data_IF_231357379807
#
_entry.id   IF_231357379807
#
_cell.length_a   1.000
_cell.length_b   1.000
_cell.length_c   1.000
_cell.angle_alpha   90.00
_cell.angle_beta   90.00
_cell.angle_gamma   90.00
#
_symmetry.space_group_name_H-M   'P 1'
#
loop_
_entity.id
_entity.type
_entity.pdbx_description
1 polymer ?
#
# COMPACT_ATOMS: atom_id res chain seq x y z
N UNK A 1 18.95 35.25 35.83
CA UNK A 1 19.42 34.32 35.58
C UNK A 1 17.94 33.59 34.56
N UNK A 2 18.60 33.53 33.28
CA UNK A 2 18.27 32.51 32.43
C UNK A 2 16.67 32.02 32.36
N UNK A 3 15.72 32.66 31.24
CA UNK A 3 14.79 32.56 30.75
C UNK A 3 15.34 30.95 29.31
N UNK A 4 15.19 29.91 30.17
CA UNK A 4 15.69 28.56 29.03
C UNK A 4 14.24 28.12 28.26
N UNK A 5 13.91 29.55 27.11
CA UNK A 5 12.87 29.19 26.01
C UNK A 5 13.56 27.81 25.42
N UNK A 6 12.51 26.65 26.31
CA UNK A 6 11.74 25.59 25.54
C UNK A 6 11.62 25.82 24.21
N UNK A 7 12.64 25.22 23.25
CA UNK A 7 12.46 25.18 21.42
C UNK A 7 11.30 23.98 21.58
N UNK A 8 9.98 24.22 20.92
CA UNK A 8 9.06 23.10 20.89
C UNK A 8 9.61 21.66 19.76
N UNK A 9 9.42 20.88 20.63
CA UNK A 9 10.26 19.38 19.63
C UNK A 9 9.56 19.33 18.66
N UNK A 10 9.97 19.67 17.42
CA UNK A 10 9.28 19.80 15.81
C UNK A 10 9.17 18.34 15.81
N UNK A 11 10.51 17.37 15.84
CA UNK A 11 10.42 16.06 15.27
C UNK A 11 8.96 15.18 14.97
N UNK A 12 7.91 15.62 16.45
CA UNK A 12 7.06 15.15 16.58
C UNK A 12 5.73 14.60 15.62
N UNK A 13 5.64 16.48 15.09
CA UNK A 13 4.38 16.82 14.24
C UNK A 13 4.18 16.15 12.82
N UNK A 14 5.59 15.13 12.65
CA UNK A 14 6.21 14.60 11.38
C UNK A 14 5.33 13.42 11.42
N UNK A 15 5.34 12.17 12.38
CA UNK A 15 4.96 11.16 12.69
C UNK A 15 3.02 11.60 12.55
N UNK A 16 2.47 12.51 12.53
CA UNK A 16 1.16 13.00 12.51
C UNK A 16 0.66 13.69 11.46
N UNK A 17 1.75 13.33 10.31
CA UNK A 17 0.95 13.64 9.21
C UNK A 17 0.54 12.75 8.03
N UNK A 18 -0.71 12.72 7.59
CA UNK A 18 -0.96 11.78 6.79
C UNK A 18 -0.23 11.28 5.74
N UNK A 19 0.89 12.56 5.34
CA UNK A 19 1.35 11.60 3.66
C UNK A 19 2.73 11.09 4.94
N UNK A 20 3.29 11.21 6.11
CA UNK A 20 3.67 9.80 6.80
C UNK A 20 3.57 8.37 6.53
N UNK A 21 2.10 8.26 7.40
CA UNK A 21 1.15 7.16 7.16
C UNK A 21 0.76 6.40 6.11
N UNK A 22 0.71 7.62 4.85
CA UNK A 22 0.31 6.76 3.11
C UNK A 22 1.25 6.31 3.03
N UNK A 23 2.48 6.99 2.57
CA UNK A 23 3.73 6.83 2.01
C UNK A 23 4.76 5.50 3.21
N UNK A 24 4.39 5.89 4.07
CA UNK A 24 4.81 4.30 5.42
C UNK A 24 4.01 3.49 4.99
N UNK A 25 3.19 2.90 6.33
CA UNK A 25 2.30 1.75 6.68
C UNK A 25 1.26 1.46 5.47
N UNK A 26 0.86 2.07 5.06
CA UNK A 26 -0.48 2.45 4.17
C UNK A 26 0.12 1.78 2.89
N UNK A 27 0.92 2.46 2.51
CA UNK A 27 1.46 1.62 0.47
C UNK A 27 1.95 0.32 1.11
N UNK A 28 2.40 0.04 2.05
CA UNK A 28 3.49 -1.12 2.24
C UNK A 28 2.23 -2.00 2.14
N UNK A 29 1.03 -2.04 2.85
CA UNK A 29 -0.57 -2.54 3.25
C UNK A 29 -0.80 -2.89 1.62
N UNK A 30 -1.30 -2.04 0.96
CA UNK A 30 -1.47 -1.80 -0.36
C UNK A 30 -0.68 -2.84 -1.61
N UNK A 31 0.12 -2.70 -1.10
CA UNK A 31 1.20 -3.26 -2.39
C UNK A 31 1.02 -5.23 -1.55
N UNK A 32 1.19 -5.17 -0.83
CA UNK A 32 0.73 -6.78 -0.02
C UNK A 32 -0.84 -6.95 -0.97
N UNK A 33 -1.56 -6.29 -0.86
CA UNK A 33 -2.85 -6.90 -1.25
C UNK A 33 -3.18 -6.85 -2.45
N UNK A 34 -2.11 -5.78 -3.45
CA UNK A 34 -2.05 -5.85 -5.06
C UNK A 34 -1.45 -7.24 -5.15
N UNK A 35 -0.01 -7.73 -4.57
CA UNK A 35 0.29 -8.98 -4.87
C UNK A 35 -0.43 -9.72 -4.54
N UNK A 36 -1.34 -10.10 -3.35
CA UNK A 36 -2.22 -11.22 -3.34
C UNK A 36 -3.56 -10.89 -4.30
N UNK A 37 -3.91 -10.32 -4.53
CA UNK A 37 -4.82 -10.17 -6.00
C UNK A 37 -4.51 -10.86 -6.97
N UNK A 38 -2.91 -10.26 -7.54
CA UNK A 38 -2.57 -10.86 -8.78
C UNK A 38 -2.25 -12.27 -8.50
N UNK A 39 -2.49 -13.19 -7.58
CA UNK A 39 -2.78 -14.69 -7.74
C UNK A 39 -4.27 -15.36 -8.42
N UNK A 40 -5.22 -14.19 -7.88
CA UNK A 40 -6.45 -14.44 -8.59
C UNK A 40 -6.54 -13.98 -10.30
N UNK A 41 -5.76 -13.11 -10.84
CA UNK A 41 -5.98 -12.85 -12.31
C UNK A 41 -4.97 -13.02 -12.86
N UNK A 42 -4.04 -13.66 -12.52
CA UNK A 42 -3.21 -14.07 -13.23
C UNK A 42 -3.63 -15.75 -13.74
N UNK A 43 -3.37 -16.21 -14.88
CA UNK A 43 -3.85 -17.07 -15.44
C UNK A 43 -3.13 -18.66 -14.77
N UNK A 44 -3.74 -19.91 -14.17
CA UNK A 44 -3.35 -20.80 -13.75
C UNK A 44 -1.75 -21.15 -14.61
N UNK A 45 -0.66 -21.65 -14.16
CA UNK A 45 -0.01 -22.25 -15.00
C UNK A 45 0.02 -23.55 -14.88
N UNK A 46 0.76 -24.79 -16.17
CA UNK A 46 1.11 -25.70 -16.77
C UNK A 46 0.76 -26.86 -15.48
N UNK A 47 1.35 -26.24 -14.23
CA UNK A 47 1.39 -26.95 -13.05
C UNK A 47 0.08 -27.03 -12.16
N UNK A 48 -0.91 -26.47 -12.44
CA UNK A 48 -2.04 -26.13 -11.40
C UNK A 48 -1.46 -25.34 -10.32
N UNK A 49 -0.73 -24.76 -9.94
CA UNK A 49 -0.29 -23.96 -8.79
C UNK A 49 -0.29 -22.73 -9.38
N UNK A 50 -1.09 -21.64 -8.36
CA UNK A 50 -1.27 -20.69 -8.84
C UNK A 50 0.51 -19.81 -8.86
N UNK A 51 0.57 -18.59 -10.06
CA UNK A 51 1.84 -18.06 -10.00
C UNK A 51 2.64 -17.47 -8.76
N UNK A 52 2.74 -17.65 -7.87
CA UNK A 52 3.32 -17.12 -6.66
C UNK A 52 4.52 -16.43 -6.92
N UNK A 53 5.39 -16.79 -8.14
CA UNK A 53 6.74 -16.22 -8.45
C UNK A 53 6.72 -14.87 -8.71
N UNK A 54 5.74 -14.94 -9.84
CA UNK A 54 5.01 -13.30 -10.66
C UNK A 54 5.02 -12.47 -9.45
N UNK A 55 3.84 -12.38 -8.70
CA UNK A 55 3.78 -11.38 -7.47
C UNK A 55 4.85 -11.02 -6.50
N UNK A 56 5.43 -12.18 -6.25
CA UNK A 56 6.57 -12.05 -5.14
C UNK A 56 7.77 -11.59 -5.64
N UNK A 57 8.44 -11.63 -6.78
CA UNK A 57 9.06 -11.07 -7.77
C UNK A 57 8.87 -9.29 -7.97
N UNK A 58 7.56 -9.09 -8.31
CA UNK A 58 7.21 -7.99 -9.14
C UNK A 58 6.72 -6.94 -7.74
N UNK A 59 6.37 -7.31 -6.51
CA UNK A 59 6.29 -6.57 -5.33
C UNK A 59 7.42 -5.86 -4.80
N UNK A 60 8.88 -5.62 -5.61
CA UNK A 60 9.45 -4.48 -4.90
C UNK A 60 9.12 -3.28 -5.79
N UNK A 61 8.59 -3.74 -7.25
CA UNK A 61 8.15 -2.95 -8.26
C UNK A 61 7.06 -1.81 -7.91
N UNK A 62 6.20 -3.32 -7.54
CA UNK A 62 5.06 -2.52 -6.89
C UNK A 62 4.78 -1.58 -5.66
N UNK A 63 5.25 -1.67 -4.67
CA UNK A 63 5.61 -1.05 -4.07
C UNK A 63 6.41 0.08 -4.08
N UNK A 64 7.44 0.34 -4.69
CA UNK A 64 8.07 1.43 -5.43
C UNK A 64 6.92 2.08 -6.11
N UNK A 65 6.41 2.24 -6.87
CA UNK A 65 5.63 2.52 -7.78
C UNK A 65 4.74 3.50 -7.13
N UNK A 66 3.89 2.68 -5.99
CA UNK A 66 2.81 3.17 -5.33
C UNK A 66 3.66 4.23 -3.92
N UNK A 67 4.60 3.88 -3.68
CA UNK A 67 5.02 4.58 -2.41
C UNK A 67 5.79 6.11 -3.48
N UNK A 68 6.29 5.86 -4.31
CA UNK A 68 6.57 7.20 -5.27
C UNK A 68 5.44 8.13 -5.86
N UNK A 69 4.22 7.84 -6.58
CA UNK A 69 2.87 7.97 -6.26
C UNK A 69 2.57 9.03 -5.15
N UNK A 70 2.83 8.09 -3.68
CA UNK A 70 2.34 9.15 -2.78
C UNK A 70 2.95 10.36 -2.59
N UNK A 71 4.57 9.89 -2.87
CA UNK A 71 5.34 11.27 -2.64
C UNK A 71 5.38 11.87 -3.53
N UNK A 72 5.12 11.50 -4.77
CA UNK A 72 5.34 12.76 -5.35
C UNK A 72 3.53 13.44 -6.06
N UNK A 73 2.51 12.95 -5.35
CA UNK A 73 1.41 13.80 -5.98
C UNK A 73 0.98 14.79 -4.75
N UNK A 74 0.66 15.94 -5.76
CA UNK A 74 0.86 17.51 -4.37
C UNK A 74 -0.78 17.20 -3.92
N UNK A 75 -1.82 16.67 -4.69
CA UNK A 75 -2.74 16.98 -4.29
C UNK A 75 -3.17 15.44 -3.07
N UNK A 76 -3.50 15.88 -1.73
CA UNK A 76 -3.76 14.74 -0.86
C UNK A 76 -4.82 14.18 -1.00
N UNK A 77 -6.63 14.79 -1.44
CA UNK A 77 -7.50 14.55 -1.79
C UNK A 77 -7.33 12.91 -2.90
N UNK A 78 -6.43 13.45 -3.82
CA UNK A 78 -6.56 12.52 -4.95
C UNK A 78 -5.12 11.04 -4.61
N UNK A 79 -4.20 11.17 -3.36
CA UNK A 79 -3.79 10.09 -3.22
C UNK A 79 -4.72 9.36 -2.22
N UNK A 80 -5.73 9.83 -1.64
CA UNK A 80 -6.36 9.11 -0.54
C UNK A 80 -7.40 8.35 -2.01
N UNK A 81 -7.61 8.63 -2.75
CA UNK A 81 -9.01 8.19 -3.53
C UNK A 81 -8.07 7.30 -4.28
N UNK A 82 -6.78 7.55 -4.73
CA UNK A 82 -5.91 6.17 -5.61
C UNK A 82 -5.98 5.05 -4.19
N UNK A 83 -5.46 5.29 -3.55
CA UNK A 83 -4.58 4.49 -2.42
C UNK A 83 -6.02 3.20 -2.13
N UNK A 84 -7.43 4.07 -1.54
CA UNK A 84 -8.70 3.77 -1.68
C UNK A 84 -8.61 2.55 -2.27
N UNK A 85 -8.92 3.34 -3.63
CA UNK A 85 -9.10 2.50 -5.16
C UNK A 85 -8.63 1.07 -5.52
N UNK A 86 -6.93 1.66 -5.34
CA UNK A 86 -6.29 0.39 -4.89
C UNK A 86 -6.51 -0.91 -4.27
N UNK A 87 -6.82 -0.17 -2.92
CA UNK A 87 -7.04 -1.33 -1.54
C UNK A 87 -8.40 -1.65 -1.99
N UNK A 88 -9.36 -1.38 -2.29
CA UNK A 88 -10.52 -1.87 -2.63
C UNK A 88 -10.98 -2.79 -3.38
N UNK A 89 -10.16 -2.41 -4.78
CA UNK A 89 -10.83 -3.31 -6.20
C UNK A 89 -9.39 -4.56 -6.48
N UNK A 90 -8.28 -4.54 -5.47
CA UNK A 90 -7.70 -6.06 -5.26
C UNK A 90 -7.49 -6.46 -3.69
N UNK A 91 -8.41 -5.59 -2.93
CA UNK A 91 -8.49 -6.40 -1.27
C UNK A 91 -9.89 -6.99 -1.39
N UNK A 92 -11.10 -6.60 -2.28
CA UNK A 92 -12.54 -6.66 -2.45
C UNK A 92 -12.31 -8.69 -2.88
N UNK A 93 -11.32 -9.30 -4.09
CA UNK A 93 -11.53 -10.25 -4.41
C UNK A 93 -10.39 -11.45 -3.80
N UNK A 94 -9.13 -10.95 -2.89
CA UNK A 94 -8.55 -11.67 -2.06
C UNK A 94 -9.48 -11.94 -1.03
N UNK A 95 -10.69 -11.10 0.20
CA UNK A 95 -11.77 -11.03 0.95
C UNK A 95 -12.82 -12.60 0.26
N UNK A 96 -13.62 -11.72 -0.77
CA UNK A 96 -13.81 -12.59 -1.41
C UNK A 96 -13.65 -14.30 -1.66
N UNK A 97 -12.38 -14.41 -2.18
CA UNK A 97 -12.02 -15.99 -2.24
C UNK A 97 -11.57 -16.41 -0.70
N UNK A 98 -11.19 -15.96 -0.07
CA UNK A 98 -10.82 -16.26 1.78
C UNK A 98 -12.12 -16.66 2.08
N UNK A 99 -12.89 -16.02 2.03
CA UNK A 99 -14.76 -16.64 2.10
C UNK A 99 -15.20 -17.48 1.31
N UNK A 100 -14.83 -18.10 -0.18
CA UNK A 100 -15.27 -19.38 -0.58
C UNK A 100 -16.12 -18.69 -1.21
N UNK A 101 -16.38 -17.19 -2.15
CA UNK A 101 -17.50 -17.07 -3.00
C UNK A 101 -16.81 -16.88 -4.66
N UNK A 102 -15.50 -16.97 -4.51
CA UNK A 102 -14.56 -16.92 -5.74
C UNK A 102 -14.14 -18.35 -6.31
N UNK A 103 -13.93 -19.39 -5.44
CA UNK A 103 -13.46 -20.69 -5.05
C UNK A 103 -14.58 -21.57 -6.48
#
# INVERSE_FOLDING_TARGET
MSQAKQFPSHKFRYLWSSRFWLAGPATLIVSIIIMAAMSLWLPEGQGKINHVVFPVVLFPLIWAVVFFYVVLEKNIKRVWAVMLALFVLNGLPVLASIMGWLA
#
